data_IF_239768058955
#
_entry.id   IF_239768058955
#
_cell.length_a   1.000
_cell.length_b   1.000
_cell.length_c   1.000
_cell.angle_alpha   90.00
_cell.angle_beta   90.00
_cell.angle_gamma   90.00
#
_symmetry.space_group_name_H-M   'P 1'
#
loop_
_entity.id
_entity.type
_entity.pdbx_description
1 polymer ?
#
# COMPACT_ATOMS: atom_id res chain seq x y z
N UNK A 1 -3.19 14.24 -2.40
CA UNK A 1 -2.66 13.24 -1.98
C UNK A 1 -4.01 12.17 -1.17
N UNK A 2 -3.09 11.01 -0.44
CA UNK A 2 -4.24 10.35 0.05
C UNK A 2 -3.28 9.93 1.56
N UNK A 3 -4.14 9.60 2.64
CA UNK A 3 -3.80 9.36 3.82
C UNK A 3 -3.92 7.92 4.00
N UNK A 4 -3.05 7.07 4.25
CA UNK A 4 -3.05 5.61 4.79
C UNK A 4 -2.94 5.52 6.46
N UNK A 5 -4.10 5.13 6.75
CA UNK A 5 -3.87 4.75 8.55
C UNK A 5 -3.84 3.42 8.22
N UNK A 6 -2.82 2.79 8.99
CA UNK A 6 -2.15 1.33 9.26
C UNK A 6 -2.24 0.92 10.87
N UNK A 7 -2.24 -0.06 10.87
CA UNK A 7 -2.56 -0.67 12.38
C UNK A 7 -0.92 -1.46 12.80
N UNK A 8 -0.37 -1.61 11.43
CA UNK A 8 0.97 -2.17 11.12
C UNK A 8 2.27 -1.59 11.99
N UNK A 9 3.05 -1.83 12.87
CA UNK A 9 4.15 -1.27 13.31
C UNK A 9 5.33 -1.20 12.98
N UNK A 10 6.12 -0.27 12.07
CA UNK A 10 7.20 -0.13 11.85
C UNK A 10 7.95 -0.41 12.68
N UNK A 11 9.13 -1.70 12.39
CA UNK A 11 9.87 -2.48 13.64
C UNK A 11 11.42 -2.18 13.00
N UNK A 12 12.02 -1.16 11.94
CA UNK A 12 12.91 -1.14 10.77
C UNK A 12 13.14 -2.10 9.88
N UNK A 13 11.81 -2.81 9.86
CA UNK A 13 11.25 -3.68 8.06
C UNK A 13 11.17 -2.59 7.32
N UNK A 14 10.60 -1.55 7.14
CA UNK A 14 10.25 -0.32 6.15
C UNK A 14 8.82 -0.51 5.85
N UNK A 15 7.86 -1.18 6.39
CA UNK A 15 6.62 -1.07 6.46
C UNK A 15 5.76 -0.39 5.81
N UNK A 16 6.47 1.16 6.33
CA UNK A 16 5.41 1.96 6.07
C UNK A 16 5.63 2.66 4.64
N UNK A 17 6.92 2.47 4.51
CA UNK A 17 7.52 2.76 2.96
C UNK A 17 6.45 1.89 1.96
N UNK A 18 6.67 0.13 2.43
CA UNK A 18 6.66 -0.50 1.25
C UNK A 18 4.77 -0.60 1.17
N UNK A 19 4.01 -0.05 2.23
CA UNK A 19 2.52 -0.56 2.46
C UNK A 19 1.89 1.30 1.76
N UNK A 20 2.60 2.34 1.91
CA UNK A 20 2.78 3.23 1.18
C UNK A 20 3.18 3.05 -0.67
N UNK A 21 4.34 2.82 -0.95
CA UNK A 21 4.05 2.17 -2.52
C UNK A 21 3.49 1.08 -3.23
N UNK A 22 2.74 0.34 -2.48
CA UNK A 22 1.15 -0.63 -2.53
C UNK A 22 0.30 0.18 -2.79
N UNK A 23 -0.05 1.01 -2.03
CA UNK A 23 -1.16 2.66 -2.25
C UNK A 23 -0.64 3.15 -3.70
N UNK A 24 0.04 3.76 -3.82
CA UNK A 24 0.67 4.43 -4.48
C UNK A 24 0.48 3.44 -6.18
N UNK A 25 0.96 2.46 -6.38
CA UNK A 25 1.13 1.80 -7.28
C UNK A 25 -0.41 1.14 -7.52
N UNK A 26 -1.38 0.87 -6.66
CA UNK A 26 -3.09 0.47 -7.24
C UNK A 26 -3.64 2.07 -7.36
N UNK A 27 -3.28 2.99 -6.96
CA UNK A 27 -3.94 4.29 -6.94
C UNK A 27 -3.45 4.99 -8.13
N UNK A 28 -2.06 4.46 -9.31
CA UNK A 28 -1.81 4.94 -10.06
C UNK A 28 -0.70 6.44 -9.76
N UNK A 29 -0.40 6.84 -8.75
CA UNK A 29 0.33 7.99 -8.53
C UNK A 29 1.72 7.77 -8.22
N UNK A 30 2.39 8.97 -7.46
CA UNK A 30 3.30 9.03 -6.65
C UNK A 30 3.28 8.86 -5.43
N UNK A 31 4.51 7.83 -4.95
CA UNK A 31 4.74 7.93 -3.45
C UNK A 31 4.51 9.32 -3.05
N UNK A 32 5.18 9.96 -3.42
CA UNK A 32 5.06 11.40 -2.61
C UNK A 32 3.70 11.97 -2.22
N UNK A 33 2.67 11.70 -2.88
CA UNK A 33 1.57 11.39 -2.80
C UNK A 33 0.97 10.89 -1.74
N UNK A 34 1.60 10.55 -0.86
CA UNK A 34 1.29 9.41 0.34
C UNK A 34 1.68 9.78 1.51
N UNK A 35 0.40 9.89 2.30
CA UNK A 35 1.00 10.12 3.84
C UNK A 35 0.18 9.05 4.75
N UNK A 36 1.24 8.24 5.29
CA UNK A 36 1.25 7.44 6.21
C UNK A 36 1.15 7.36 7.58
N UNK A 37 0.47 6.91 8.52
CA UNK A 37 -0.15 7.26 9.84
C UNK A 37 -0.02 5.73 10.28
N UNK A 38 0.74 5.47 10.61
CA UNK A 38 0.71 4.09 11.23
C UNK A 38 1.13 3.76 13.24
N UNK A 39 0.65 2.77 13.43
CA UNK A 39 0.24 2.16 14.75
C UNK A 39 -0.40 2.82 15.33
N UNK A 40 -1.21 4.26 15.13
CA UNK A 40 -1.59 5.09 16.06
C UNK A 40 -3.27 4.28 16.11
N UNK A 41 -3.08 4.15 17.79
CA UNK A 41 -4.17 3.48 18.44
C UNK A 41 -5.52 4.13 18.38
N UNK A 42 -5.83 5.30 18.26
CA UNK A 42 -6.80 6.27 18.12
C UNK A 42 -7.16 6.61 16.54
N UNK A 43 -6.25 5.72 15.86
CA UNK A 43 -6.94 6.44 14.42
C UNK A 43 -6.72 5.01 13.41
N UNK A 44 -5.44 4.19 13.58
CA UNK A 44 -5.43 3.07 13.08
C UNK A 44 -6.08 1.95 13.45
N UNK A 45 -6.60 1.27 12.32
CA UNK A 45 -7.34 -0.17 12.25
C UNK A 45 -6.46 -1.04 13.41
N UNK A 46 -7.00 -2.01 13.81
CA UNK A 46 -6.61 -3.54 14.40
C UNK A 46 -5.65 -3.66 13.56
N UNK A 47 -4.17 -4.31 14.17
CA UNK A 47 -3.16 -4.87 13.79
C UNK A 47 -2.56 -5.96 14.73
N UNK A 48 -2.27 -7.66 14.40
CA UNK A 48 -2.55 -8.03 15.49
C UNK A 48 -0.85 -8.35 15.62
N UNK A 49 -0.12 -7.20 14.56
CA UNK A 49 1.68 -7.46 14.54
C UNK A 49 2.40 -7.74 13.75
N UNK A 50 4.24 -7.60 13.12
CA UNK A 50 4.68 -7.65 12.69
C UNK A 50 4.88 -9.22 12.88
N UNK A 51 4.73 -10.45 12.28
CA UNK A 51 5.38 -11.80 13.08
C UNK A 51 5.16 -12.16 11.61
N UNK A 52 6.16 -13.53 11.70
CA UNK A 52 6.15 -14.84 10.51
C UNK A 52 6.07 -14.26 9.15
N UNK A 53 6.26 -13.27 8.97
CA UNK A 53 6.84 -12.50 7.03
C UNK A 53 5.12 -12.06 6.83
N UNK A 54 4.87 -11.59 7.71
CA UNK A 54 3.32 -11.23 7.69
C UNK A 54 2.87 -10.03 6.65
N UNK A 55 3.48 -9.02 7.29
CA UNK A 55 3.01 -7.35 6.76
C UNK A 55 2.85 -7.43 5.96
N UNK A 56 4.19 -7.34 4.68
CA UNK A 56 3.99 -7.23 3.56
C UNK A 56 2.84 -8.05 2.78
N UNK A 57 2.70 -9.34 3.40
CA UNK A 57 1.60 -10.03 2.04
C UNK A 57 0.41 -9.79 2.77
N UNK A 58 -0.25 -9.56 3.99
CA UNK A 58 -1.81 -9.47 5.08
C UNK A 58 -2.20 -8.22 4.99
N UNK A 59 -0.92 -7.48 5.51
CA UNK A 59 -1.52 -6.21 5.32
C UNK A 59 -1.36 -5.39 3.90
N UNK A 60 -0.28 -5.77 3.24
CA UNK A 60 -0.63 -5.32 1.80
C UNK A 60 -1.40 -5.46 1.04
N UNK A 61 -2.19 -6.60 1.23
CA UNK A 61 -3.34 -7.30 0.54
C UNK A 61 -4.70 -6.49 1.46
N UNK A 62 -4.70 -6.24 2.80
CA UNK A 62 -5.77 -4.90 2.99
C UNK A 62 -5.67 -4.04 1.81
N UNK A 63 -4.34 -3.00 2.25
CA UNK A 63 -4.15 -2.16 1.05
C UNK A 63 -4.97 -2.10 -0.29
N UNK A 64 -4.47 -3.32 -0.75
CA UNK A 64 -4.83 -3.70 -2.00
C UNK A 64 -6.38 -3.67 -2.05
N UNK A 65 -7.13 -4.48 -0.71
CA UNK A 65 -8.59 -4.14 -0.87
C UNK A 65 -9.43 -3.28 -0.62
N UNK A 66 -8.55 -2.29 0.24
CA UNK A 66 -8.97 -0.89 0.57
C UNK A 66 -9.14 0.11 -0.89
N UNK A 67 -7.80 -0.16 -1.42
CA UNK A 67 -8.01 0.68 -3.03
C UNK A 67 -8.58 -0.17 -3.68
N UNK A 68 -9.05 -1.11 -3.78
CA UNK A 68 -10.41 -1.32 -4.74
C UNK A 68 -11.83 -0.63 -4.59
N UNK A 69 -12.37 -0.51 -3.05
CA UNK A 69 -13.24 0.45 -2.50
C UNK A 69 -13.43 1.47 -2.79
N UNK A 70 -12.21 2.30 -2.47
CA UNK A 70 -12.09 3.67 -2.72
C UNK A 70 -12.63 4.13 -3.80
N UNK A 71 -11.34 3.01 -5.27
CA UNK A 71 -11.83 3.76 -6.79
C UNK A 71 -13.10 3.58 -6.93
N UNK A 72 -14.03 2.42 -6.45
CA UNK A 72 -15.30 2.44 -6.88
C UNK A 72 -16.04 3.78 -5.90
N UNK A 73 -15.75 4.06 -4.77
CA UNK A 73 -16.46 4.87 -4.53
C UNK A 73 -16.26 6.51 -5.32
N UNK A 74 -14.87 6.61 -4.91
CA UNK A 74 -14.03 7.95 -6.23
C UNK A 74 -14.82 7.77 -7.79
N UNK A 75 -15.55 6.62 -8.67
CA UNK A 75 -16.10 6.52 -9.44
C UNK A 75 -17.20 7.05 -9.40
N UNK A 76 -17.81 6.51 -8.51
CA UNK A 76 -19.22 7.32 -7.93
C UNK A 76 -19.14 8.90 -8.01
N UNK A 77 -18.21 9.08 -7.16
CA UNK A 77 -18.33 10.27 -6.82
C UNK A 77 -18.26 11.44 -8.06
N UNK A 78 -16.69 10.70 -8.69
CA UNK A 78 -16.74 11.27 -9.96
C UNK A 78 -17.45 11.13 -11.05
N UNK A 79 -18.33 10.42 -10.83
CA UNK A 79 -19.96 10.28 -12.58
C UNK A 79 -20.31 11.49 -11.94
N UNK A 80 -21.01 11.83 -10.55
CA UNK A 80 -21.85 13.00 -10.36
C UNK A 80 -20.53 14.40 -10.57
N UNK A 81 -19.73 14.53 -10.09
CA UNK A 81 -18.97 15.59 -11.23
C UNK A 81 -18.99 16.17 -12.63
N UNK A 82 -18.88 14.70 -13.39
CA UNK A 82 -19.38 14.67 -14.86
C UNK A 82 -20.70 14.70 -15.33
N UNK A 83 -21.46 15.01 -14.50
CA UNK A 83 -23.16 14.56 -14.62
C UNK A 83 -23.68 13.11 -15.40
N UNK A 84 -22.88 12.09 -15.14
CA UNK A 84 -23.37 10.83 -15.76
C UNK A 84 -23.21 9.53 -14.69
N UNK A 85 -23.88 8.46 -15.55
CA UNK A 85 -23.57 7.16 -14.22
C UNK A 85 -22.35 6.63 -13.79
N UNK A 86 -22.37 5.96 -12.55
CA UNK A 86 -21.02 6.06 -12.50
C UNK A 86 -20.57 4.51 -13.72
N UNK A 87 -21.30 3.61 -14.08
CA UNK A 87 -20.84 2.85 -15.00
C UNK A 87 -20.38 3.02 -16.54
N UNK A 88 -20.56 4.54 -16.42
CA UNK A 88 -20.07 5.17 -17.53
C UNK A 88 -18.98 5.84 -17.35
N UNK A 89 -18.20 5.58 -16.14
CA UNK A 89 -16.33 5.99 -16.23
C UNK A 89 -15.84 4.98 -15.45
N UNK A 90 -14.54 4.92 -15.41
CA UNK A 90 -13.42 4.14 -15.07
C UNK A 90 -11.98 4.75 -14.45
N UNK A 91 -11.76 4.33 -13.12
CA UNK A 91 -10.74 4.56 -12.66
C UNK A 91 -9.28 4.60 -13.59
N UNK A 92 -8.84 5.66 -14.04
CA UNK A 92 -7.28 5.62 -14.75
C UNK A 92 -6.78 6.29 -14.73
N UNK A 93 -4.98 5.91 -14.76
CA UNK A 93 -4.35 7.14 -14.42
C UNK A 93 -4.32 7.81 -13.03
N UNK A 94 -4.64 7.95 -11.84
CA UNK A 94 -5.05 8.67 -10.62
C UNK A 94 -6.38 9.60 -10.85
N UNK A 95 -7.06 8.66 -12.22
CA UNK A 95 -8.49 9.65 -12.09
C UNK A 95 -9.57 9.36 -12.40
N UNK A 96 -10.92 9.55 -12.79
CA UNK A 96 -11.85 9.21 -12.89
C UNK A 96 -12.61 10.02 -14.19
N UNK A 97 -12.30 8.67 -15.42
CA UNK A 97 -12.66 9.24 -16.78
C UNK A 97 -14.26 8.84 -17.53
N UNK A 98 -14.50 9.37 -17.92
CA UNK A 98 -15.26 9.25 -18.82
C UNK A 98 -14.60 8.47 -20.56
N UNK A 99 -14.61 7.69 -20.66
CA UNK A 99 -14.07 7.09 -22.25
C UNK A 99 -14.55 7.28 -23.21
N UNK A 100 -15.96 7.81 -22.90
CA UNK A 100 -17.06 7.95 -23.80
C UNK A 100 -17.21 9.12 -24.32
N UNK A 101 -16.77 10.59 -23.79
CA UNK A 101 -16.84 11.66 -24.06
C UNK A 101 -15.27 12.71 -23.64
N UNK A 102 -14.28 11.52 -23.66
CA UNK A 102 -13.43 11.97 -22.94
C UNK A 102 -12.93 12.99 -21.80
N UNK A 103 -14.03 13.33 -21.32
CA UNK A 103 -13.85 13.94 -19.84
C UNK A 103 -13.41 13.41 -18.78
N UNK A 104 -13.06 14.09 -18.04
CA UNK A 104 -12.09 13.47 -16.31
C UNK A 104 -11.83 14.20 -15.56
N UNK A 105 -12.24 13.89 -14.00
CA UNK A 105 -11.79 14.72 -13.14
C UNK A 105 -10.81 13.94 -12.32
N UNK A 106 -10.19 14.91 -11.80
CA UNK A 106 -8.81 14.50 -10.63
C UNK A 106 -9.21 14.12 -9.44
N UNK A 107 -8.03 13.05 -8.98
CA UNK A 107 -8.53 12.58 -7.32
C UNK A 107 -8.61 14.05 -6.26
N UNK A 108 -8.04 15.19 -6.52
CA UNK A 108 -8.28 16.08 -5.91
C UNK A 108 -9.27 16.65 -6.01
N UNK A 109 -10.37 17.07 -7.42
CA UNK A 109 -11.51 17.54 -7.36
C UNK A 109 -12.57 16.08 -6.58
N UNK A 110 -12.16 15.16 -6.73
CA UNK A 110 -13.07 13.76 -5.74
C UNK A 110 -13.23 14.04 -4.94
N UNK A 111 -11.96 14.23 -4.22
CA UNK A 111 -12.04 14.85 -2.26
C UNK A 111 -12.42 15.87 -1.90
N UNK A 112 -12.49 16.78 -2.63
CA UNK A 112 -12.74 18.17 -2.63
C UNK A 112 -14.46 18.13 -2.71
N UNK A 113 -14.81 17.32 -3.48
CA UNK A 113 -16.57 17.15 -3.38
C UNK A 113 -17.25 16.05 -2.43
N UNK A 114 -16.05 14.93 -1.72
CA UNK A 114 -16.50 14.27 -1.12
C UNK A 114 -16.87 15.42 0.42
N UNK A 115 -15.54 16.09 0.95
CA UNK A 115 -15.48 17.04 2.08
C UNK A 115 -16.95 18.06 2.13
N UNK A 116 -17.47 18.38 0.73
CA UNK A 116 -18.76 19.16 0.66
C UNK A 116 -19.59 18.77 0.47
N UNK A 117 -20.22 17.33 0.25
CA UNK A 117 -21.20 16.21 0.48
C UNK A 117 -21.03 15.55 1.55
N UNK A 118 -22.17 16.00 2.52
CA UNK A 118 -22.15 14.83 3.98
C UNK A 118 -22.28 13.40 3.78
N UNK A 119 -22.91 13.21 2.39
CA UNK A 119 -23.91 11.62 2.53
C UNK A 119 -22.55 10.64 1.55
N UNK A 120 -21.54 11.40 1.34
CA UNK A 120 -20.45 10.15 0.51
C UNK A 120 -18.86 10.74 0.96
N UNK A 121 -18.45 9.55 1.71
CA UNK A 121 -16.62 10.40 1.76
C UNK A 121 -15.97 9.82 1.34
N UNK A 122 -14.72 10.15 0.58
CA UNK A 122 -14.23 9.27 -0.18
C UNK A 122 -12.87 8.49 0.62
N UNK A 123 -13.26 7.48 1.78
CA UNK A 123 -12.77 6.58 2.52
C UNK A 123 -12.83 5.51 2.56
N UNK A 124 -11.80 4.43 2.65
CA UNK A 124 -12.10 3.17 2.76
C UNK A 124 -11.23 2.30 3.48
N UNK A 125 -12.22 1.05 4.75
CA UNK A 125 -11.03 0.17 5.21
C UNK A 125 -11.56 -0.69 4.57
N UNK A 126 -10.55 -1.70 4.97
CA UNK A 126 -10.19 -3.22 4.89
C UNK A 126 -9.60 -4.11 5.50
N UNK A 127 -9.49 -5.06 5.82
CA UNK A 127 -8.86 -5.97 6.82
C UNK A 127 -8.78 -7.12 5.67
N UNK A 128 -7.66 -8.60 6.54
CA UNK A 128 -7.48 -9.38 5.21
C UNK A 128 -6.96 -10.14 6.57
N UNK A 129 -6.84 -11.60 6.15
CA UNK A 129 -6.66 -12.92 6.79
C UNK A 129 -6.05 -14.04 5.71
N UNK A 130 -5.27 -14.27 5.78
CA UNK A 130 -4.54 -15.08 4.97
C UNK A 130 -4.40 -16.78 5.45
N UNK A 131 -5.27 -17.86 5.38
CA UNK A 131 -5.51 -18.80 5.90
C UNK A 131 -3.66 -19.58 5.01
N UNK A 132 -3.04 -18.85 4.23
CA UNK A 132 -1.44 -19.95 3.73
C UNK A 132 -0.79 -18.20 4.27
N UNK A 133 0.35 -19.39 4.74
CA UNK A 133 1.48 -18.60 5.13
C UNK A 133 2.56 -19.56 4.35
N UNK A 134 3.36 -18.32 2.94
CA UNK A 134 3.87 -19.05 2.41
C UNK A 134 5.60 -18.75 2.84
N UNK A 135 6.39 -19.81 2.65
CA UNK A 135 7.72 -19.52 2.71
C UNK A 135 8.36 -19.18 2.16
N UNK A 136 8.97 -17.91 2.67
CA UNK A 136 10.33 -17.26 1.51
C UNK A 136 11.34 -18.41 1.58
N UNK A 137 12.47 -17.94 0.64
CA UNK A 137 13.56 -19.21 0.48
C UNK A 137 14.71 -18.12 0.38
N UNK A 138 15.53 -17.94 1.14
CA UNK A 138 16.86 -17.46 1.03
C UNK A 138 18.12 -18.13 1.27
N UNK A 139 19.22 -18.13 0.60
CA UNK A 139 20.72 -18.55 0.77
C UNK A 139 21.61 -16.99 0.92
N UNK A 140 22.32 -16.94 2.30
CA UNK A 140 23.21 -16.16 2.70
C UNK A 140 24.36 -16.93 2.75
N UNK A 141 25.58 -15.82 1.68
CA UNK A 141 26.93 -16.35 2.12
C UNK A 141 27.40 -15.55 2.45
N UNK A 142 28.62 -15.38 3.38
CA UNK A 142 29.65 -14.65 3.79
C UNK A 142 30.99 -15.19 3.65
N UNK A 143 32.07 -14.11 2.86
CA UNK A 143 33.18 -13.83 3.16
C UNK A 143 34.02 -13.16 4.46
N UNK A 144 34.54 -13.57 4.98
CA UNK A 144 34.95 -13.49 6.64
C UNK A 144 36.58 -13.89 6.51
N UNK A 145 37.20 -12.84 7.19
CA UNK A 145 38.66 -12.85 7.69
C UNK A 145 38.38 -12.86 9.17
N UNK A 146 39.71 -13.85 9.73
CA UNK A 146 39.22 -14.54 11.27
C UNK A 146 40.71 -14.27 11.68
N UNK A 147 40.86 -13.74 12.91
CA UNK A 147 42.16 -13.35 13.84
C UNK A 147 42.17 -15.00 14.32
N UNK A 148 42.91 -15.55 14.27
CA UNK A 148 43.11 -16.71 15.24
C UNK A 148 43.40 -16.34 16.80
N UNK A 149 44.16 -15.63 16.98
CA UNK A 149 44.99 -15.56 18.07
C UNK A 149 43.37 -14.31 19.21
N UNK A 150 42.98 -13.61 18.30
CA UNK A 150 42.30 -12.95 19.00
C UNK A 150 40.46 -13.33 18.96
N UNK A 151 40.61 -14.09 18.14
CA UNK A 151 39.34 -14.46 17.60
C UNK A 151 38.68 -13.50 17.04
N UNK A 152 39.11 -12.30 16.51
CA UNK A 152 38.16 -11.44 16.12
C UNK A 152 37.87 -12.06 14.47
N UNK A 153 36.62 -11.41 14.25
CA UNK A 153 35.58 -11.34 12.89
C UNK A 153 35.19 -10.43 12.18
N UNK A 154 36.38 -10.12 10.96
CA UNK A 154 36.10 -9.13 9.99
C UNK A 154 35.30 -9.47 8.63
N UNK A 155 33.80 -8.90 8.38
CA UNK A 155 33.08 -9.47 7.54
C UNK A 155 33.59 -8.80 6.22
N UNK A 156 33.85 -9.64 4.90
CA UNK A 156 34.81 -9.25 3.86
C UNK A 156 33.53 -8.65 2.81
N UNK A 157 32.77 -9.46 2.50
CA UNK A 157 31.57 -9.38 1.29
C UNK A 157 30.29 -10.19 2.29
N UNK A 158 29.26 -9.87 1.79
CA UNK A 158 27.89 -10.42 2.26
C UNK A 158 27.53 -10.54 0.64
N UNK A 159 26.77 -12.30 0.60
CA UNK A 159 25.45 -11.98 -0.63
C UNK A 159 24.58 -12.85 -0.23
N UNK A 160 23.30 -12.22 -0.92
CA UNK A 160 22.03 -12.68 -0.31
C UNK A 160 21.29 -13.24 -1.19
N UNK A 161 21.05 -14.69 -2.04
CA UNK A 161 20.01 -14.69 -2.62
C UNK A 161 18.67 -15.24 -2.10
N UNK A 162 17.67 -14.83 -2.87
CA UNK A 162 16.32 -14.90 -2.28
C UNK A 162 15.15 -14.64 -3.04
N UNK A 163 14.35 -16.19 -2.94
CA UNK A 163 13.24 -16.28 -3.52
C UNK A 163 12.30 -16.04 -2.44
N UNK A 164 11.09 -14.54 -3.19
CA UNK A 164 10.02 -14.27 -2.41
C UNK A 164 8.71 -14.46 -3.44
N UNK A 165 9.06 -14.92 -4.50
CA UNK A 165 7.64 -15.67 -5.09
C UNK A 165 7.97 -14.20 -6.12
N UNK A 166 6.51 -13.92 -6.16
CA UNK A 166 6.35 -12.55 -7.64
C UNK A 166 7.08 -11.23 -6.49
N UNK A 167 7.68 -10.17 -7.47
CA UNK A 167 7.79 -9.13 -6.44
C UNK A 167 6.65 -8.51 -6.72
N UNK A 168 6.51 -6.91 -6.15
CA UNK A 168 5.47 -6.24 -5.78
C UNK A 168 5.93 -5.24 -6.77
N UNK A 169 7.35 -4.91 -6.58
CA UNK A 169 7.25 -3.82 -7.90
C UNK A 169 9.32 -4.20 -8.33
#
# INVERSE_FOLDING_TARGET
GYNLLIGAADMGTGCDTILAQMLAENMECSVDNVAVFGADTDASPYDSGSYASSTTYVTGKAVELACDKLKKQMCRIGAQLLGCTPEEVEFQAGKIVNPATGESVTAAQVGCKSQLNSDEAAEATASHASPVSPPPFMVGMVEIELDQLTGLVTVLDYMAVVDCGIPIN
#
